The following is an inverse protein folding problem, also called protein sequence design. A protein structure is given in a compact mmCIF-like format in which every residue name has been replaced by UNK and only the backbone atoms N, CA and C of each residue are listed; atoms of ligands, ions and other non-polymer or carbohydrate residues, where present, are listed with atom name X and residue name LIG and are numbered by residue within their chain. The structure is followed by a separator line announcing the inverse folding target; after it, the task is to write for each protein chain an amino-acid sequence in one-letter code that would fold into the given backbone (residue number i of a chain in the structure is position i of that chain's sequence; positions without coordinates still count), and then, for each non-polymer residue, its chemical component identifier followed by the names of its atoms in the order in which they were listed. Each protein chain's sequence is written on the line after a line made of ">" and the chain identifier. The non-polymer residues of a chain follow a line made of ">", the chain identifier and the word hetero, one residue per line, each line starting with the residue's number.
data_IF_695450323959
#
_entry.id   IF_695450323959
#
_cell.length_a   1.000
_cell.length_b   1.000
_cell.length_c   1.000
_cell.angle_alpha   90.00
_cell.angle_beta   90.00
_cell.angle_gamma   90.00
#
_symmetry.space_group_name_H-M   'P 1'
#
loop_
_entity.id
_entity.type
_entity.pdbx_description
1 polymer ?
#
# COMPACT_ATOMS: atom_id res chain seq x y z
N UNK A 1 7.86 33.87 -26.54
CA UNK A 1 8.16 34.29 -25.55
C UNK A 1 7.79 35.02 -24.02
N UNK A 2 7.00 35.76 -24.50
CA UNK A 2 6.28 36.54 -23.07
C UNK A 2 5.04 35.03 -22.26
N UNK A 3 4.06 34.66 -23.39
CA UNK A 3 3.08 33.83 -23.09
C UNK A 3 3.99 32.46 -22.50
N UNK A 4 4.99 32.09 -22.20
CA UNK A 4 5.38 30.49 -21.80
C UNK A 4 5.63 31.03 -20.40
N UNK A 5 6.04 32.47 -20.09
CA UNK A 5 6.69 32.79 -19.01
C UNK A 5 5.20 33.26 -17.81
N UNK A 6 3.72 33.57 -18.55
CA UNK A 6 2.44 33.12 -18.17
C UNK A 6 2.15 32.47 -17.39
N UNK A 7 2.35 30.98 -18.53
CA UNK A 7 2.06 29.78 -18.01
C UNK A 7 2.79 28.84 -17.04
N UNK A 8 3.84 29.30 -16.84
CA UNK A 8 4.68 28.82 -15.98
C UNK A 8 4.13 29.33 -14.74
N UNK A 9 3.64 30.77 -14.45
CA UNK A 9 4.07 31.03 -12.87
C UNK A 9 2.35 31.10 -12.70
N UNK A 10 1.02 30.73 -13.52
CA UNK A 10 -0.23 30.54 -13.57
C UNK A 10 0.26 28.70 -12.37
N UNK A 11 1.20 27.65 -13.82
CA UNK A 11 1.28 26.17 -12.99
C UNK A 11 1.85 26.25 -11.63
N UNK A 12 2.48 27.67 -10.91
CA UNK A 12 3.82 27.45 -10.11
C UNK A 12 1.74 27.67 -8.94
N UNK A 13 1.83 29.44 -8.93
CA UNK A 13 0.41 29.39 -8.05
C UNK A 13 -0.47 28.24 -7.86
N UNK A 14 -1.10 27.44 -8.76
CA UNK A 14 -1.20 26.62 -8.81
C UNK A 14 -1.32 25.26 -7.52
N UNK A 15 -0.15 24.88 -7.75
CA UNK A 15 0.68 23.99 -6.80
C UNK A 15 0.82 25.09 -5.69
N UNK A 16 1.38 25.87 -5.22
CA UNK A 16 1.27 26.66 -3.87
C UNK A 16 0.00 26.47 -3.38
N UNK A 17 -1.23 27.26 -4.24
CA UNK A 17 -2.62 27.03 -3.47
C UNK A 17 -3.04 25.57 -3.41
N UNK A 18 -3.04 24.52 -3.97
CA UNK A 18 -3.27 23.43 -3.88
C UNK A 18 -2.97 22.66 -2.56
N UNK A 19 -1.38 22.87 -2.35
CA UNK A 19 -0.27 22.90 -1.10
C UNK A 19 -0.85 23.70 -0.06
N UNK A 20 -1.86 24.51 0.20
CA UNK A 20 -2.31 25.55 1.22
C UNK A 20 -3.76 25.04 1.97
N UNK A 21 -4.30 24.63 0.68
CA UNK A 21 -5.84 23.50 1.15
C UNK A 21 -5.54 22.57 1.90
N UNK A 22 -4.86 21.58 1.33
CA UNK A 22 -3.70 20.03 2.23
C UNK A 22 -3.79 20.42 4.07
N UNK A 23 -3.47 21.82 3.98
CA UNK A 23 -2.52 22.24 5.39
C UNK A 23 -3.93 22.45 6.22
N UNK A 24 -5.09 22.44 5.66
CA UNK A 24 -5.48 23.09 7.03
C UNK A 24 -7.21 22.52 7.53
N UNK A 25 -6.63 20.79 7.69
CA UNK A 25 -7.38 19.99 8.89
C UNK A 25 -6.00 19.25 9.06
N UNK A 26 -5.32 20.21 10.21
CA UNK A 26 -4.70 19.77 11.38
C UNK A 26 -6.18 19.09 11.88
N UNK A 27 -6.41 17.47 12.12
CA UNK A 27 -6.27 16.80 12.91
C UNK A 27 -5.30 16.76 14.29
N UNK A 28 -6.07 17.52 15.15
CA UNK A 28 -5.79 17.53 16.93
C UNK A 28 -5.25 16.21 17.44
N UNK A 29 -3.62 15.92 16.90
CA UNK A 29 -3.25 14.47 17.27
C UNK A 29 -2.10 14.32 18.79
N UNK A 30 -2.43 15.82 19.43
CA UNK A 30 -1.85 15.36 20.83
C UNK A 30 -3.01 14.60 21.58
N UNK A 31 -2.26 13.27 21.09
CA UNK A 31 -2.32 12.57 22.62
C UNK A 31 -1.54 12.94 23.77
N UNK A 32 -1.44 12.35 24.65
CA UNK A 32 -0.69 12.84 26.18
C UNK A 32 -0.18 12.10 26.43
N UNK A 33 1.19 11.92 25.81
CA UNK A 33 2.22 10.79 25.99
C UNK A 33 2.69 10.29 27.20
N UNK A 34 2.21 11.00 27.82
CA UNK A 34 2.39 10.87 29.44
C UNK A 34 1.38 9.42 29.99
N UNK A 35 0.19 9.62 29.51
CA UNK A 35 -0.86 8.77 29.54
C UNK A 35 -0.35 7.75 28.78
N UNK A 36 0.22 7.20 27.71
CA UNK A 36 0.90 6.34 27.09
C UNK A 36 2.17 5.62 27.49
N UNK A 37 2.87 6.34 27.87
CA UNK A 37 3.96 5.79 28.86
C UNK A 37 3.22 5.15 30.41
N UNK A 38 2.43 6.12 31.20
CA UNK A 38 1.72 5.44 31.93
C UNK A 38 1.17 4.21 31.89
N UNK A 39 0.64 4.06 30.72
CA UNK A 39 -0.39 2.95 30.55
C UNK A 39 0.41 1.58 30.47
N UNK A 40 1.39 1.83 29.79
CA UNK A 40 2.40 0.50 29.48
C UNK A 40 3.06 0.37 30.54
N UNK A 41 3.23 1.37 31.63
CA UNK A 41 3.88 1.09 33.18
C UNK A 41 3.12 0.47 33.86
N UNK A 42 2.03 0.61 34.07
CA UNK A 42 1.19 0.14 34.51
C UNK A 42 0.07 -1.90 34.37
N UNK A 43 0.63 -1.88 33.17
CA UNK A 43 0.06 -3.16 32.54
C UNK A 43 1.79 -3.81 32.91
N UNK A 44 2.75 -3.82 32.66
CA UNK A 44 4.00 -4.08 33.68
C UNK A 44 4.14 -4.44 34.97
N UNK A 45 3.22 -3.77 35.65
CA UNK A 45 3.47 -3.17 37.30
C UNK A 45 2.46 -4.08 37.87
N UNK A 46 1.26 -4.65 37.96
CA UNK A 46 0.09 -5.86 38.13
C UNK A 46 -0.21 -6.88 38.15
N UNK A 47 0.75 -8.46 39.04
CA UNK A 47 -0.06 -9.85 38.51
C UNK A 47 -0.74 -9.62 40.20
N UNK A 48 -2.04 -9.58 39.00
CA UNK A 48 -3.38 -9.74 39.60
C UNK A 48 -3.58 -11.52 39.67
N UNK A 49 -3.39 -11.95 40.75
CA UNK A 49 -4.12 -13.49 40.60
C UNK A 49 -5.71 -13.44 41.27
N UNK A 50 -6.35 -13.67 40.37
CA UNK A 50 -8.01 -13.84 40.24
C UNK A 50 -8.19 -15.02 39.29
N UNK A 51 -8.71 -15.68 40.01
CA UNK A 51 -8.74 -16.96 39.05
C UNK A 51 -9.89 -17.37 37.93
N UNK A 52 -9.57 -17.83 36.99
CA UNK A 52 -10.53 -18.78 35.84
C UNK A 52 -10.23 -18.02 34.53
N UNK A 53 -9.72 -16.96 34.16
CA UNK A 53 -8.97 -17.47 32.97
C UNK A 53 -7.17 -17.04 32.78
N UNK A 54 -6.21 -17.80 32.66
CA UNK A 54 -4.76 -17.27 32.57
C UNK A 54 -4.69 -15.97 31.55
N UNK A 55 -4.99 -14.88 32.04
CA UNK A 55 -4.36 -13.92 31.21
C UNK A 55 -3.11 -13.69 31.57
N UNK A 56 -2.20 -14.67 30.40
CA UNK A 56 -0.61 -14.51 30.68
C UNK A 56 -0.16 -12.86 30.35
N UNK A 57 0.00 -12.08 30.88
CA UNK A 57 0.66 -10.97 31.06
C UNK A 57 2.06 -11.14 30.79
N UNK A 58 2.76 -10.81 30.02
CA UNK A 58 4.10 -10.32 30.30
C UNK A 58 4.61 -9.15 29.88
N UNK A 59 5.51 -8.67 30.88
CA UNK A 59 5.94 -7.57 31.09
C UNK A 59 6.77 -7.00 30.63
N UNK A 60 5.89 -6.07 29.00
CA UNK A 60 6.75 -5.58 28.22
C UNK A 60 6.79 -4.39 28.70
N UNK A 61 7.66 -3.66 28.21
CA UNK A 61 7.76 -1.67 28.51
C UNK A 61 7.98 -1.14 27.13
N UNK A 62 7.69 0.12 26.91
CA UNK A 62 7.98 0.70 25.85
C UNK A 62 7.81 2.55 26.06
N UNK A 63 9.54 2.30 25.92
CA UNK A 63 9.59 3.83 25.96
C UNK A 63 10.00 4.66 25.08
N UNK A 64 9.44 6.03 24.58
CA UNK A 64 9.36 6.58 23.86
C UNK A 64 10.49 8.19 24.65
N UNK A 65 11.31 8.18 23.39
CA UNK A 65 12.30 8.75 24.07
C UNK A 65 12.30 10.10 22.83
N UNK A 66 11.92 11.47 22.89
CA UNK A 66 11.77 12.82 22.38
C UNK A 66 13.61 13.28 21.87
N UNK A 67 14.04 13.80 20.75
CA UNK A 67 14.82 14.39 21.16
C UNK A 67 15.23 15.38 19.91
N UNK A 68 16.15 16.38 20.03
CA UNK A 68 16.44 17.37 18.90
C UNK A 68 17.78 17.21 19.07
N UNK A 69 18.47 16.94 17.21
CA UNK A 69 20.19 16.90 17.58
C UNK A 69 20.60 18.20 17.55
N UNK A 70 21.50 18.58 17.89
CA UNK A 70 21.95 20.28 18.21
C UNK A 70 22.56 20.36 17.01
N UNK A 71 22.55 19.79 16.29
CA UNK A 71 23.16 20.45 14.73
C UNK A 71 22.00 20.76 13.91
N UNK A 72 21.80 22.60 14.04
CA UNK A 72 20.98 22.83 13.04
C UNK A 72 19.78 23.15 12.51
N UNK A 73 19.38 21.71 11.84
CA UNK A 73 18.04 21.32 11.55
C UNK A 73 16.95 21.25 12.94
N UNK A 74 15.83 21.80 12.80
CA UNK A 74 14.99 21.62 13.69
C UNK A 74 14.18 20.76 13.30
N UNK A 75 14.57 19.41 13.10
CA UNK A 75 13.67 18.23 13.21
C UNK A 75 13.87 17.45 14.58
N UNK A 76 12.67 17.67 14.43
CA UNK A 76 12.56 16.49 16.21
C UNK A 76 13.15 14.84 15.45
N UNK A 77 13.74 13.84 16.24
CA UNK A 77 13.74 12.94 16.12
C UNK A 77 13.24 12.06 17.49
N UNK A 78 12.39 10.81 16.77
CA UNK A 78 11.50 10.05 17.83
C UNK A 78 12.33 8.53 18.01
N UNK A 79 12.27 7.99 19.33
CA UNK A 79 13.33 7.51 19.39
C UNK A 79 11.58 6.01 20.19
N UNK A 80 11.42 5.07 19.82
CA UNK A 80 10.39 3.70 20.15
C UNK A 80 11.79 2.33 21.17
N UNK A 81 11.95 2.58 22.17
CA UNK A 81 13.04 1.34 22.65
C UNK A 81 11.88 0.34 23.11
N UNK A 82 11.44 -1.24 22.54
CA UNK A 82 10.75 -1.93 23.01
C UNK A 82 11.49 -2.86 23.49
N UNK A 83 10.84 -3.21 24.88
CA UNK A 83 11.67 -3.98 26.35
C UNK A 83 11.02 -5.19 26.55
N UNK A 84 11.59 -6.10 26.82
CA UNK A 84 11.16 -7.34 27.24
C UNK A 84 11.94 -7.57 28.72
N UNK A 85 10.81 -8.00 30.14
CA UNK A 85 11.67 -8.06 30.74
C UNK A 85 12.44 -7.53 31.60
N UNK A 86 12.67 -6.12 31.05
CA UNK A 86 13.76 -4.99 31.29
C UNK A 86 14.20 -5.15 30.48
N UNK A 87 14.81 -6.31 29.54
CA UNK A 87 15.50 -6.08 28.45
C UNK A 87 15.38 -5.23 26.96
N UNK A 88 16.04 -4.55 26.32
CA UNK A 88 15.62 -4.36 25.11
C UNK A 88 16.20 -5.49 24.12
N UNK A 89 14.71 -5.16 23.12
CA UNK A 89 14.35 -6.51 22.04
C UNK A 89 14.44 -5.81 20.77
N UNK A 90 13.68 -4.50 20.62
CA UNK A 90 14.57 -3.62 19.17
C UNK A 90 14.59 -2.21 20.03
N UNK A 91 14.76 -1.48 19.01
CA UNK A 91 14.56 0.05 18.76
C UNK A 91 14.05 0.43 17.28
N UNK A 92 13.67 1.51 17.82
CA UNK A 92 12.74 2.29 16.24
C UNK A 92 13.08 3.30 16.53
N UNK A 93 13.96 3.91 15.49
CA UNK A 93 14.04 5.85 15.62
C UNK A 93 13.68 6.36 13.85
N UNK A 94 13.20 7.32 14.28
CA UNK A 94 12.76 8.08 13.08
C UNK A 94 12.71 9.47 12.85
N UNK A 95 12.22 10.33 11.88
CA UNK A 95 11.92 11.64 11.84
C UNK A 95 10.71 11.79 13.04
N UNK A 96 9.60 10.98 12.48
CA UNK A 96 8.56 11.71 13.89
C UNK A 96 7.87 9.86 13.87
N UNK A 97 6.95 9.65 14.88
CA UNK A 97 6.55 8.65 14.95
C UNK A 97 5.18 9.13 15.69
N UNK A 98 3.47 8.72 15.01
CA UNK A 98 2.59 9.31 15.14
C UNK A 98 1.16 8.07 15.12
N UNK A 99 0.32 8.55 14.95
CA UNK A 99 -1.15 7.48 14.58
C UNK A 99 -0.55 6.24 15.31
N UNK A 100 -0.48 6.13 16.76
CA UNK A 100 -0.32 4.94 17.78
C UNK A 100 -1.44 4.21 17.53
N UNK A 101 -1.95 3.21 17.41
CA UNK A 101 -3.02 2.44 17.83
C UNK A 101 -3.13 1.07 18.71
N UNK A 102 -3.70 0.92 19.87
CA UNK A 102 -3.56 -0.09 20.09
C UNK A 102 -4.58 -0.89 21.07
N UNK A 103 -4.78 -2.07 20.51
CA UNK A 103 -5.43 -2.72 20.98
C UNK A 103 -5.08 -4.48 20.55
N UNK A 104 -6.19 -5.20 20.99
CA UNK A 104 -6.27 -6.90 20.44
C UNK A 104 -6.78 -6.78 18.81
N UNK A 105 -5.73 -6.61 17.34
CA UNK A 105 -6.30 -6.48 15.94
C UNK A 105 -7.50 -7.16 15.15
N UNK A 106 -6.74 -8.82 16.00
CA UNK A 106 -7.41 -9.64 15.36
C UNK A 106 -7.83 -10.23 16.33
N UNK A 107 -8.31 -10.24 17.20
CA UNK A 107 -8.96 -10.80 18.42
C UNK A 107 -8.49 -12.33 18.34
N UNK A 108 -7.33 -12.52 18.87
CA UNK A 108 -6.54 -13.61 19.49
C UNK A 108 -6.04 -13.44 20.78
N UNK A 109 -6.15 -12.33 21.35
CA UNK A 109 -5.74 -12.54 22.52
C UNK A 109 -4.69 -11.75 23.00
N UNK A 110 -3.55 -11.37 21.60
CA UNK A 110 -2.56 -10.64 21.73
C UNK A 110 -2.51 -9.48 21.42
N UNK A 111 -2.07 -8.40 22.26
CA UNK A 111 -2.23 -7.17 22.07
C UNK A 111 -1.49 -7.07 20.76
N UNK A 112 -1.49 -5.85 19.30
CA UNK A 112 -0.60 -5.11 19.08
C UNK A 112 -0.48 -4.04 19.20
N UNK A 113 0.62 -3.08 18.77
CA UNK A 113 0.53 -1.86 18.64
C UNK A 113 1.30 -1.33 17.52
N UNK A 114 0.38 -0.73 16.76
CA UNK A 114 0.61 -0.15 15.68
C UNK A 114 0.94 1.07 15.50
N UNK A 115 1.91 1.73 15.02
CA UNK A 115 2.27 3.36 14.31
C UNK A 115 2.34 3.32 13.52
N UNK A 116 3.23 4.87 12.96
CA UNK A 116 3.31 5.12 11.67
C UNK A 116 4.48 6.24 11.87
N UNK A 117 5.48 5.62 11.28
CA UNK A 117 7.19 6.92 11.45
C UNK A 117 6.66 7.43 9.91
N UNK A 118 7.32 8.66 10.38
CA UNK A 118 7.57 9.49 8.89
C UNK A 118 9.54 9.92 8.87
N UNK A 119 9.92 9.83 8.24
CA UNK A 119 11.55 10.06 7.62
C UNK A 119 11.90 11.08 7.28
N UNK A 120 11.26 11.99 7.56
CA UNK A 120 11.69 13.66 6.91
C UNK A 120 11.88 13.88 5.76
N UNK A 121 11.41 13.03 4.40
CA UNK A 121 11.29 13.12 2.93
C UNK A 121 10.29 14.31 2.56
N UNK A 122 10.96 14.96 1.46
CA UNK A 122 9.91 16.15 1.10
C UNK A 122 8.45 14.97 0.26
N UNK A 123 8.61 14.24 0.05
CA UNK A 123 7.01 13.23 -0.36
C UNK A 123 6.86 12.08 1.46
N UNK A 124 5.26 12.09 1.32
CA UNK A 124 5.07 10.97 2.59
C UNK A 124 5.63 10.51 3.06
N UNK A 125 6.79 10.01 3.04
CA UNK A 125 7.52 9.00 3.37
C UNK A 125 7.54 8.20 4.72
N UNK A 126 6.26 7.15 4.48
CA UNK A 126 6.14 7.06 5.70
C UNK A 126 6.20 4.85 5.92
N UNK A 127 6.41 4.62 6.97
CA UNK A 127 6.28 3.48 7.72
C UNK A 127 5.56 3.26 8.23
N UNK A 128 4.16 2.10 8.13
CA UNK A 128 4.05 1.55 9.36
C UNK A 128 4.74 0.22 10.22
N UNK A 129 4.64 0.51 11.32
CA UNK A 129 4.90 -0.69 12.13
C UNK A 129 4.15 -1.43 13.20
N UNK A 130 3.99 -2.51 13.04
CA UNK A 130 3.04 -3.50 13.92
C UNK A 130 3.84 -4.42 14.72
N UNK A 131 4.12 -4.25 16.26
CA UNK A 131 4.42 -4.73 17.20
C UNK A 131 3.24 -5.41 17.87
N UNK A 132 3.92 -6.64 17.62
CA UNK A 132 2.89 -7.91 18.78
C UNK A 132 3.49 -8.40 20.11
N UNK A 133 2.65 -8.45 21.19
CA UNK A 133 3.31 -8.42 22.22
C UNK A 133 2.87 -10.24 22.90
N UNK A 134 3.57 -10.67 22.07
CA UNK A 134 3.60 -12.04 22.33
C UNK A 134 5.14 -12.52 23.32
N UNK A 135 4.77 -13.71 24.00
CA UNK A 135 5.62 -14.33 24.89
C UNK A 135 7.28 -14.23 24.53
N UNK A 136 7.82 -14.11 23.22
CA UNK A 136 8.59 -14.07 22.75
C UNK A 136 8.57 -12.54 21.54
N UNK A 137 8.84 -11.51 22.18
CA UNK A 137 8.45 -10.14 21.18
C UNK A 137 9.60 -10.52 20.39
N UNK A 138 8.88 -11.02 19.18
CA UNK A 138 9.38 -10.72 17.29
C UNK A 138 9.69 -8.91 16.80
N UNK A 139 10.48 -8.81 16.38
CA UNK A 139 10.56 -7.70 15.82
C UNK A 139 9.54 -7.09 15.42
N UNK A 140 9.33 -6.00 15.75
CA UNK A 140 7.70 -4.86 14.67
C UNK A 140 8.12 -5.38 13.48
N UNK A 141 6.71 -5.51 12.59
CA UNK A 141 6.63 -5.95 11.67
C UNK A 141 6.38 -4.36 10.64
N UNK A 142 7.44 -4.48 9.91
CA UNK A 142 7.37 -3.14 9.11
C UNK A 142 6.76 -3.33 7.63
N UNK A 143 6.06 -2.34 7.37
CA UNK A 143 5.18 -2.55 5.84
C UNK A 143 5.22 -0.66 5.35
N UNK A 144 6.41 -0.42 4.03
CA UNK A 144 6.74 1.00 3.64
C UNK A 144 4.94 1.33 3.20
N UNK A 145 4.64 2.35 3.47
CA UNK A 145 3.75 3.27 3.05
C UNK A 145 4.19 3.63 2.04
N UNK A 146 5.17 4.27 1.83
CA UNK A 146 5.76 5.21 1.15
C UNK A 146 5.20 6.57 0.94
N UNK A 147 5.05 6.69 -0.01
CA UNK A 147 4.20 8.40 -0.16
C UNK A 147 2.77 8.14 0.14
N UNK A 148 2.32 7.52 1.04
CA UNK A 148 0.91 7.39 1.87
C UNK A 148 0.85 7.40 3.37
N UNK A 149 -0.11 8.53 3.64
CA UNK A 149 -0.11 8.79 4.68
C UNK A 149 -0.88 8.87 5.63
N UNK A 150 -2.54 8.28 5.05
CA UNK A 150 -3.92 7.78 5.65
C UNK A 150 -4.05 6.27 5.78
N UNK A 151 -4.50 5.42 6.76
CA UNK A 151 -4.85 4.63 7.26
C UNK A 151 -6.03 4.54 7.97
N UNK A 152 -6.81 3.73 7.58
CA UNK A 152 -8.43 4.14 8.30
C UNK A 152 -8.99 2.81 9.02
N UNK A 153 -9.29 2.59 10.29
CA UNK A 153 -9.58 1.21 10.89
C UNK A 153 -11.22 1.09 11.07
N UNK A 154 -11.74 0.37 10.18
CA UNK A 154 -13.22 -0.07 10.25
C UNK A 154 -13.61 -1.69 9.97
N UNK A 155 -14.53 -1.95 10.66
CA UNK A 155 -15.19 -3.02 10.42
C UNK A 155 -16.46 -3.09 9.23
N UNK A 156 -15.95 -3.46 8.44
CA UNK A 156 -16.54 -3.20 6.71
C UNK A 156 -17.67 -4.35 6.34
N UNK A 157 -17.32 -5.68 7.28
CA UNK A 157 -18.50 -7.10 6.53
C UNK A 157 -19.16 -7.16 8.13
N UNK A 158 -18.70 -7.01 9.25
CA UNK A 158 -20.00 -6.81 10.68
C UNK A 158 -19.57 -8.40 11.62
N UNK A 159 -18.19 -8.86 11.52
CA UNK A 159 -17.59 -9.92 11.80
C UNK A 159 -16.94 -9.60 13.15
N UNK A 160 -16.76 -8.28 13.27
CA UNK A 160 -16.21 -7.24 14.33
C UNK A 160 -14.94 -7.13 14.38
N UNK A 161 -14.18 -7.56 13.07
CA UNK A 161 -12.59 -7.44 13.12
C UNK A 161 -12.63 -6.50 12.14
N UNK A 162 -11.55 -5.60 12.37
CA UNK A 162 -11.49 -4.01 11.57
C UNK A 162 -10.61 -4.44 10.41
N UNK A 163 -11.03 -4.10 9.83
CA UNK A 163 -10.74 -4.10 8.20
C UNK A 163 -9.71 -2.77 8.61
N UNK A 164 -8.38 -3.04 7.33
CA UNK A 164 -7.29 -1.58 7.54
C UNK A 164 -7.44 -0.91 5.43
N UNK A 165 -8.05 0.31 5.98
CA UNK A 165 -8.55 0.33 4.66
C UNK A 165 -6.83 1.64 4.19
N UNK A 166 -6.06 1.30 3.49
CA UNK A 166 -5.20 2.09 3.33
C UNK A 166 -4.87 2.14 1.45
N UNK A 167 -3.63 2.81 0.93
CA UNK A 167 -3.58 2.25 -0.40
C UNK A 167 -1.56 1.91 -0.41
N UNK A 168 -1.88 1.42 -1.24
CA UNK A 168 -0.63 0.46 -2.14
C UNK A 168 0.02 1.66 -3.35
N UNK A 169 1.34 2.77 -2.87
CA UNK A 169 1.55 3.36 -4.06
C UNK A 169 2.84 2.40 -4.46
N UNK A 170 3.19 1.56 -4.42
CA UNK A 170 4.34 0.57 -5.27
C UNK A 170 4.15 1.23 -7.20
N UNK A 171 3.13 1.85 -7.01
CA UNK A 171 2.82 2.44 -8.43
C UNK A 171 3.47 3.63 -8.92
N UNK A 172 3.95 4.36 -7.82
CA UNK A 172 4.35 5.78 -7.67
C UNK A 172 5.54 5.69 -8.88
N UNK A 173 5.62 6.87 -9.71
CA UNK A 173 6.81 6.98 -10.86
C UNK A 173 6.69 6.58 -11.39
N UNK A 174 5.92 5.27 -11.63
CA UNK A 174 5.64 4.18 -12.61
C UNK A 174 5.23 4.92 -14.07
N UNK A 175 6.15 5.22 -15.10
CA UNK A 175 5.82 6.09 -16.40
C UNK A 175 4.73 7.39 -16.20
N UNK A 176 5.10 8.02 -14.88
CA UNK A 176 4.11 9.28 -15.03
C UNK A 176 5.19 10.03 -13.78
N UNK A 177 4.36 11.30 -13.23
CA UNK A 177 4.72 12.16 -12.66
C UNK A 177 4.30 11.64 -11.22
N UNK A 178 5.29 12.15 -9.96
CA UNK A 178 4.68 11.90 -8.76
C UNK A 178 2.87 12.30 -8.87
N UNK A 179 2.65 13.14 -8.62
CA UNK A 179 1.04 13.93 -8.68
C UNK A 179 0.23 13.32 -9.33
N UNK A 180 0.70 12.47 -10.52
CA UNK A 180 0.52 11.72 -12.03
C UNK A 180 0.52 10.14 -11.45
N UNK A 181 0.69 9.82 -10.05
CA UNK A 181 1.23 8.42 -10.39
C UNK A 181 -0.29 7.88 -9.96
N UNK A 182 -0.76 6.63 -10.29
CA UNK A 182 -1.59 5.68 -10.02
C UNK A 182 -1.39 5.38 -8.50
N UNK A 183 -2.71 5.59 -7.86
CA UNK A 183 -2.92 4.66 -6.39
C UNK A 183 -3.98 3.73 -6.30
N UNK A 184 -3.55 2.95 -5.63
CA UNK A 184 -5.05 2.05 -5.34
C UNK A 184 -5.33 1.44 -3.95
N UNK A 185 -6.51 1.75 -3.64
CA UNK A 185 -6.78 1.69 -2.47
C UNK A 185 -7.38 0.34 -2.06
N UNK A 186 -6.83 -0.23 -1.30
CA UNK A 186 -6.68 -1.68 -0.60
C UNK A 186 -7.96 -1.88 0.94
N UNK A 187 -8.11 -3.00 0.78
CA UNK A 187 -8.51 -3.50 1.91
C UNK A 187 -7.95 -5.30 2.60
N UNK A 188 -7.39 -4.59 3.97
CA UNK A 188 -6.94 -6.06 4.31
C UNK A 188 -7.34 -5.90 5.64
N UNK A 189 -6.92 -7.46 6.15
CA UNK A 189 -7.25 -7.55 7.63
C UNK A 189 -5.89 -7.88 8.23
N UNK A 190 -5.70 -7.68 9.38
CA UNK A 190 -4.72 -8.31 10.42
C UNK A 190 -5.01 -9.44 10.64
N UNK A 191 -3.66 -10.60 10.48
CA UNK A 191 -3.98 -11.76 10.96
C UNK A 191 -2.92 -12.48 11.45
N UNK A 192 -2.48 -12.70 12.49
CA UNK A 192 -1.30 -13.66 12.96
C UNK A 192 -0.10 -13.01 12.66
N UNK A 193 0.33 -11.45 12.91
CA UNK A 193 1.77 -10.98 12.19
C UNK A 193 1.82 -10.41 11.37
N UNK A 194 0.45 -10.22 10.00
CA UNK A 194 0.47 -10.57 8.76
C UNK A 194 -0.62 -9.54 7.90
N UNK A 195 -0.80 -8.63 7.03
CA UNK A 195 -1.66 -8.42 6.72
C UNK A 195 -2.33 -8.90 5.37
N UNK A 196 -3.43 -9.54 5.21
CA UNK A 196 -4.04 -10.25 4.39
C UNK A 196 -5.01 -9.97 3.61
N UNK A 197 -4.69 -9.54 2.05
CA UNK A 197 -5.92 -8.50 1.59
C UNK A 197 -7.46 -8.90 1.28
N UNK A 198 -8.15 -8.29 1.54
CA UNK A 198 -9.69 -8.71 1.07
C UNK A 198 -10.31 -8.35 -0.13
N UNK A 199 -10.17 -9.28 -1.16
CA UNK A 199 -10.00 -8.88 -2.74
C UNK A 199 -11.79 -8.55 -3.11
N UNK A 200 -12.50 -8.75 -1.81
CA UNK A 200 -13.95 -9.22 -1.94
C UNK A 200 -14.64 -7.93 -1.72
N UNK A 201 -13.62 -7.15 -0.28
CA UNK A 201 -14.06 -5.88 0.12
C UNK A 201 -13.55 -4.90 -0.36
N UNK A 202 -12.30 -5.02 -1.03
CA UNK A 202 -11.39 -4.15 -2.11
C UNK A 202 -12.56 -3.53 -2.90
N UNK A 203 -12.95 -4.70 -3.81
CA UNK A 203 -14.00 -4.85 -5.36
C UNK A 203 -14.99 -3.79 -4.38
N UNK A 204 -15.68 -3.85 -3.25
CA UNK A 204 -16.86 -3.25 -3.00
C UNK A 204 -16.59 -1.46 -2.79
N UNK A 205 -15.32 -1.66 -1.97
CA UNK A 205 -14.84 -0.05 -1.20
C UNK A 205 -14.39 1.02 -2.56
N UNK A 206 -14.24 0.21 -3.41
CA UNK A 206 -13.34 0.57 -4.72
C UNK A 206 -14.53 1.09 -5.78
N UNK A 207 -15.78 0.42 -5.66
CA UNK A 207 -16.94 0.50 -6.44
C UNK A 207 -17.19 1.89 -7.01
N UNK A 208 -16.74 2.97 -6.37
CA UNK A 208 -17.57 4.73 -6.46
C UNK A 208 -16.52 5.07 -7.15
N UNK A 209 -15.02 4.60 -6.78
CA UNK A 209 -13.87 5.30 -7.62
C UNK A 209 -13.72 4.79 -9.12
N UNK A 210 -14.33 3.94 -9.47
CA UNK A 210 -14.45 3.51 -10.75
C UNK A 210 -15.43 4.51 -12.06
N UNK A 211 -15.81 5.42 -11.17
CA UNK A 211 -16.76 6.18 -12.29
C UNK A 211 -16.05 7.26 -13.30
N UNK A 212 -14.86 7.84 -12.91
CA UNK A 212 -14.14 8.63 -13.66
C UNK A 212 -13.13 8.28 -14.32
N UNK A 213 -13.46 7.42 -15.47
CA UNK A 213 -12.62 7.33 -16.73
C UNK A 213 -13.01 8.20 -17.87
N UNK A 214 -12.00 8.77 -18.32
CA UNK A 214 -12.16 9.35 -19.78
C UNK A 214 -12.17 8.71 -20.89
N UNK A 215 -13.16 8.68 -22.18
CA UNK A 215 -12.59 7.55 -22.62
C UNK A 215 -11.62 7.76 -24.24
N UNK A 216 -10.68 8.21 -23.47
CA UNK A 216 -9.50 8.40 -24.99
C UNK A 216 -9.05 6.98 -24.50
N UNK A 217 -8.32 6.72 -25.42
CA UNK A 217 -7.25 5.46 -25.73
C UNK A 217 -5.73 6.35 -25.91
N UNK A 218 -4.68 5.83 -25.36
CA UNK A 218 -3.40 6.29 -25.21
C UNK A 218 -2.79 5.39 -25.99
N UNK A 219 -1.73 5.97 -26.73
CA UNK A 219 -1.27 5.25 -27.67
C UNK A 219 0.67 4.82 -26.85
N UNK A 220 1.29 4.30 -26.95
CA UNK A 220 2.45 3.65 -26.74
C UNK A 220 3.74 3.47 -27.82
N UNK A 221 4.51 3.75 -28.12
CA UNK A 221 5.18 3.38 -28.97
C UNK A 221 6.66 3.21 -28.65
N UNK A 222 7.95 2.64 -29.68
CA UNK A 222 9.18 2.76 -28.98
C UNK A 222 10.14 3.99 -28.71
N UNK A 223 9.66 4.88 -29.82
CA UNK A 223 10.26 6.48 -29.67
C UNK A 223 9.79 7.29 -28.91
N UNK A 224 8.91 7.30 -27.89
CA UNK A 224 8.30 7.80 -26.77
C UNK A 224 7.87 7.71 -25.58
N UNK A 225 8.24 7.35 -24.78
CA UNK A 225 8.06 6.85 -23.26
C UNK A 225 7.37 8.55 -22.52
N UNK A 226 7.88 10.01 -23.54
CA UNK A 226 7.82 11.16 -22.29
C UNK A 226 6.28 11.70 -22.55
N UNK A 227 5.38 11.05 -22.47
CA UNK A 227 4.26 12.04 -23.24
C UNK A 227 2.87 10.74 -22.94
N UNK A 228 3.24 10.07 -21.46
CA UNK A 228 2.41 9.07 -20.75
C UNK A 228 1.53 10.24 -20.39
N UNK A 229 0.26 10.34 -20.88
CA UNK A 229 -0.44 11.55 -20.45
C UNK A 229 -1.47 11.55 -19.24
N UNK A 230 -1.77 12.43 -18.62
CA UNK A 230 -3.09 12.58 -17.61
C UNK A 230 -3.93 11.53 -17.67
N UNK A 231 -3.73 10.85 -18.73
CA UNK A 231 -4.97 9.88 -19.20
C UNK A 231 -4.39 8.27 -18.64
N UNK A 232 -3.21 8.36 -18.32
CA UNK A 232 -2.52 7.17 -17.76
C UNK A 232 -3.38 6.35 -16.33
N UNK A 233 -3.08 7.46 -15.48
CA UNK A 233 -3.53 7.42 -13.70
C UNK A 233 -5.14 6.66 -14.22
N UNK A 234 -5.94 7.50 -14.73
CA UNK A 234 -7.28 6.60 -14.63
C UNK A 234 -7.50 5.09 -15.38
N UNK A 235 -6.41 4.57 -16.25
CA UNK A 235 -5.92 3.69 -17.20
C UNK A 235 -5.48 2.96 -16.10
N UNK A 236 -4.71 3.01 -15.08
CA UNK A 236 -3.98 2.00 -14.31
C UNK A 236 -4.62 2.07 -13.07
N UNK A 237 -5.10 2.92 -12.76
CA UNK A 237 -6.21 2.89 -11.48
C UNK A 237 -7.22 1.57 -11.90
N UNK A 238 -7.82 2.20 -12.48
CA UNK A 238 -8.69 1.26 -13.41
C UNK A 238 -8.16 -0.57 -13.04
N UNK A 239 -6.80 -0.36 -14.15
CA UNK A 239 -6.35 -2.15 -13.75
C UNK A 239 -6.11 -2.57 -12.91
N UNK A 240 -5.41 -1.74 -11.95
CA UNK A 240 -4.98 -1.91 -10.05
C UNK A 240 -6.47 -2.32 -9.20
N UNK A 241 -7.65 -1.54 -10.31
CA UNK A 241 -8.62 -1.96 -9.38
C UNK A 241 -9.45 -3.64 -9.27
N UNK A 242 -9.11 -3.63 -10.67
CA UNK A 242 -9.98 -5.07 -11.31
C UNK A 242 -8.49 -6.42 -10.72
N UNK A 243 -6.98 -5.39 -10.63
CA UNK A 243 -6.07 -6.82 -10.30
C UNK A 243 -6.05 -7.09 -8.91
N UNK A 244 -6.36 -6.10 -7.97
CA UNK A 244 -6.47 -6.44 -6.67
C UNK A 244 -8.02 -6.94 -5.85
N UNK A 245 -8.39 -6.83 -6.84
CA UNK A 245 -10.06 -7.82 -6.55
C UNK A 245 -10.01 -9.36 -7.32
N UNK A 246 -8.74 -9.35 -7.99
CA UNK A 246 -8.32 -10.82 -8.62
C UNK A 246 -9.45 -10.90 -9.41
N UNK A 247 -9.32 -9.55 -10.43
CA UNK A 247 -10.09 -10.05 -11.87
C UNK A 247 -9.00 -10.15 -12.88
N UNK A 248 -8.05 -10.65 -12.83
CA UNK A 248 -6.93 -10.77 -13.94
C UNK A 248 -7.62 -10.43 -15.37
N UNK A 249 -8.73 -10.84 -15.52
CA UNK A 249 -9.15 -11.12 -17.01
C UNK A 249 -9.31 -9.99 -17.81
N UNK A 250 -10.20 -9.22 -16.88
CA UNK A 250 -10.43 -7.93 -17.02
C UNK A 250 -9.42 -6.78 -16.50
N UNK A 251 -8.91 -6.65 -15.67
CA UNK A 251 -7.45 -5.97 -15.52
C UNK A 251 -6.85 -5.58 -17.04
N UNK A 252 -6.32 -7.32 -17.25
CA UNK A 252 -5.93 -6.80 -18.55
C UNK A 252 -6.67 -6.93 -20.11
N UNK A 253 -7.83 -6.67 -20.04
CA UNK A 253 -8.74 -6.48 -20.70
C UNK A 253 -8.73 -4.49 -20.69
N UNK A 254 -8.43 -3.95 -19.58
CA UNK A 254 -8.33 -2.62 -19.65
C UNK A 254 -7.15 -2.02 -20.37
N UNK A 255 -6.26 -2.95 -20.40
CA UNK A 255 -4.34 -2.75 -21.25
C UNK A 255 -4.71 -2.96 -22.08
N UNK A 256 -5.70 -3.93 -22.84
CA UNK A 256 -6.10 -4.01 -24.44
C UNK A 256 -6.61 -2.62 -24.85
N UNK A 257 -7.69 -2.10 -23.99
CA UNK A 257 -8.87 -1.36 -24.23
C UNK A 257 -8.34 0.20 -24.67
N UNK A 258 -7.60 0.47 -23.44
CA UNK A 258 -6.71 1.54 -23.38
C UNK A 258 -5.27 1.89 -24.07
N UNK A 259 -4.60 1.00 -23.90
CA UNK A 259 -3.73 1.24 -24.35
C UNK A 259 -3.04 0.37 -25.75
N UNK A 260 -2.72 1.40 -26.36
CA UNK A 260 -2.24 0.56 -28.08
C UNK A 260 -0.89 0.30 -28.07
N UNK A 261 -0.58 -0.46 -28.44
CA UNK A 261 0.97 -0.97 -28.27
C UNK A 261 1.57 -1.02 -30.18
N UNK A 262 2.46 -0.22 -30.60
CA UNK A 262 3.23 -0.73 -31.57
C UNK A 262 3.74 -2.05 -31.84
N UNK A 263 3.09 -2.85 -31.95
CA UNK A 263 3.91 -4.67 -31.59
C UNK A 263 3.74 -5.20 -30.64
N UNK A 264 3.84 -6.53 -31.08
CA UNK A 264 3.94 -7.64 -29.25
C UNK A 264 4.63 -7.63 -28.46
N UNK A 265 5.98 -6.99 -29.14
CA UNK A 265 7.00 -6.84 -28.16
C UNK A 265 7.12 -5.59 -27.08
N UNK A 266 6.20 -4.63 -27.40
CA UNK A 266 6.08 -3.23 -26.88
C UNK A 266 5.17 -3.57 -25.81
N UNK A 267 4.12 -4.43 -25.96
CA UNK A 267 3.35 -5.10 -24.76
C UNK A 267 3.58 -5.84 -23.87
N UNK A 268 4.60 -6.98 -24.38
CA UNK A 268 5.52 -7.53 -23.50
C UNK A 268 6.42 -7.01 -22.37
N UNK A 269 7.48 -5.95 -22.98
CA UNK A 269 8.25 -4.85 -21.86
C UNK A 269 7.41 -4.18 -21.35
N UNK A 270 6.33 -3.79 -21.49
CA UNK A 270 5.21 -2.75 -20.68
C UNK A 270 4.87 -3.61 -19.66
N UNK A 271 4.10 -4.48 -19.65
CA UNK A 271 3.80 -5.88 -18.56
C UNK A 271 4.98 -5.68 -18.13
N UNK A 272 5.88 -6.59 -18.26
CA UNK A 272 7.04 -6.86 -17.69
C UNK A 272 7.90 -6.15 -16.58
N UNK A 273 7.73 -4.44 -17.04
CA UNK A 273 8.26 -3.32 -16.11
C UNK A 273 7.21 -3.12 -15.11
N UNK A 274 5.54 -2.96 -15.31
CA UNK A 274 4.54 -3.13 -14.94
C UNK A 274 4.65 -4.09 -13.42
N UNK A 275 4.75 -5.53 -14.08
CA UNK A 275 4.60 -6.44 -12.69
C UNK A 275 6.11 -6.67 -12.07
N UNK A 276 7.49 -6.09 -12.29
CA UNK A 276 8.64 -5.74 -11.85
C UNK A 276 8.43 -4.12 -11.14
N UNK A 277 7.49 -3.37 -10.96
CA UNK A 277 7.30 -2.45 -10.39
C UNK A 277 6.48 -3.34 -8.81
N UNK A 278 4.98 -4.28 -9.47
CA UNK A 278 4.55 -4.66 -8.68
C UNK A 278 5.21 -5.54 -7.57
N UNK A 279 6.07 -6.01 -8.19
CA UNK A 279 6.91 -7.10 -7.23
C UNK A 279 7.44 -6.40 -6.07
N UNK A 280 7.64 -4.82 -5.73
CA UNK A 280 7.88 -4.42 -4.66
C UNK A 280 7.04 -4.27 -3.80
N UNK A 281 5.35 -4.54 -3.89
CA UNK A 281 4.52 -4.82 -2.96
C UNK A 281 4.99 -5.53 -2.41
N UNK A 282 4.33 -5.25 -0.53
CA UNK A 282 4.27 -5.85 0.77
C UNK A 282 2.91 -7.20 0.02
N UNK A 283 2.13 -6.79 -0.89
CA UNK A 283 1.06 -7.67 -1.33
C UNK A 283 1.45 -8.89 -2.40
N UNK A 284 2.50 -8.36 -2.85
CA UNK A 284 2.50 -9.20 -4.26
C UNK A 284 2.45 -10.48 -3.91
N UNK A 285 2.69 -10.68 -3.40
CA UNK A 285 2.65 -12.97 -2.83
C UNK A 285 1.16 -12.87 -2.70
N UNK A 286 0.41 -12.10 -2.57
CA UNK A 286 -0.99 -12.57 -2.41
C UNK A 286 -1.71 -12.20 -3.65
N UNK A 287 -1.74 -10.90 -4.32
CA UNK A 287 -1.88 -10.75 -5.24
C UNK A 287 -1.52 -12.00 -6.22
N UNK A 288 -0.41 -12.32 -6.73
CA UNK A 288 0.02 -13.23 -7.20
C UNK A 288 -0.59 -14.94 -6.98
N UNK A 289 -1.18 -14.82 -5.70
CA UNK A 289 -2.64 -16.12 -5.35
C UNK A 289 -3.51 -16.12 -6.11
N UNK A 290 -4.17 -14.72 -5.86
CA UNK A 290 -5.46 -14.34 -5.73
C UNK A 290 -5.60 -14.32 -7.63
N UNK A 291 -4.47 -13.74 -8.17
CA UNK A 291 -4.69 -13.67 -9.64
C UNK A 291 -4.22 -15.01 -10.37
N UNK A 292 -4.00 -15.68 -9.59
CA UNK A 292 -3.66 -17.28 -10.20
C UNK A 292 -2.29 -17.58 -11.05
N UNK A 293 -1.44 -16.25 -10.75
CA UNK A 293 0.09 -15.62 -11.74
C UNK A 293 1.07 -17.39 -11.48
N UNK A 294 0.33 -18.37 -10.14
CA UNK A 294 1.48 -19.58 -10.28
C UNK A 294 0.48 -20.76 -11.45
N UNK A 295 -0.76 -20.91 -11.47
CA UNK A 295 -1.31 -21.63 -12.61
C UNK A 295 -0.58 -21.78 -14.13
N UNK A 296 0.61 -21.44 -14.15
CA UNK A 296 1.42 -20.87 -15.12
C UNK A 296 2.06 -22.84 -15.79
N UNK A 297 1.91 -23.25 -17.00
CA UNK A 297 2.67 -24.49 -17.00
C UNK A 297 4.19 -24.26 -16.72
N UNK A 298 4.78 -24.91 -16.36
CA UNK A 298 6.29 -24.49 -15.52
C UNK A 298 6.50 -23.82 -14.29
N UNK A 299 5.72 -23.95 -13.61
CA UNK A 299 5.84 -23.14 -12.04
C UNK A 299 5.97 -24.39 -10.98
N UNK A 300 6.96 -24.38 -10.64
CA UNK A 300 7.10 -25.33 -9.37
C UNK A 300 7.52 -24.78 -8.15
N UNK A 301 6.69 -23.44 -7.44
CA UNK A 301 6.63 -23.05 -6.32
C UNK A 301 7.80 -22.55 -5.58
N UNK A 302 8.98 -23.05 -5.82
CA UNK A 302 10.43 -22.63 -5.61
C UNK A 302 10.72 -20.69 -5.79
N UNK A 303 10.56 -20.23 -4.35
CA UNK A 303 10.36 -18.77 -3.93
C UNK A 303 12.14 -17.95 -4.80
N UNK A 304 12.85 -19.09 -5.11
CA UNK A 304 14.39 -18.35 -5.23
C UNK A 304 14.40 -17.84 -7.23
N UNK A 305 13.59 -18.10 -7.98
CA UNK A 305 14.07 -17.78 -9.23
C UNK A 305 12.57 -17.43 -10.45
N UNK A 306 12.07 -16.34 -10.30
CA UNK A 306 11.36 -15.96 -11.06
C UNK A 306 11.61 -14.05 -11.28
N UNK A 307 11.80 -13.76 -12.34
CA UNK A 307 12.23 -12.48 -12.45
C UNK A 307 10.91 -12.09 -13.52
N UNK A 308 10.39 -10.98 -13.89
CA UNK A 308 9.40 -10.23 -14.29
C UNK A 308 8.90 -11.00 -15.90
N UNK A 309 10.23 -11.70 -16.40
CA UNK A 309 9.93 -12.13 -17.54
C UNK A 309 8.83 -13.84 -17.62
N UNK A 310 8.74 -14.46 -16.34
CA UNK A 310 8.03 -15.36 -16.53
C UNK A 310 6.67 -15.00 -16.82
N UNK A 311 6.35 -14.06 -15.80
CA UNK A 311 4.84 -13.70 -15.33
C UNK A 311 4.82 -12.54 -16.33
N UNK A 312 5.08 -12.43 -17.09
CA UNK A 312 5.02 -11.47 -18.59
C UNK A 312 4.80 -12.67 -19.80
N UNK A 313 5.36 -13.64 -19.83
CA UNK A 313 5.09 -14.36 -20.85
C UNK A 313 3.58 -15.50 -20.26
N UNK A 314 3.14 -16.09 -19.07
CA UNK A 314 1.87 -16.20 -18.76
C UNK A 314 0.54 -15.06 -19.04
N UNK A 315 0.99 -14.17 -18.50
CA UNK A 315 0.01 -13.15 -19.07
C UNK A 315 -0.37 -12.82 -20.78
N UNK A 316 0.81 -13.20 -21.37
CA UNK A 316 0.68 -12.96 -22.96
C UNK A 316 -0.18 -14.36 -23.54
N UNK A 317 0.11 -15.61 -23.32
CA UNK A 317 -0.60 -16.70 -23.26
C UNK A 317 -2.74 -16.30 -23.03
N UNK A 318 -2.64 -15.96 -21.71
CA UNK A 318 -3.81 -15.50 -21.37
C UNK A 318 -4.60 -14.46 -22.39
N UNK A 319 -3.58 -13.29 -22.15
CA UNK A 319 -4.29 -12.66 -23.42
C UNK A 319 -4.80 -12.77 -24.92
N UNK A 320 -3.72 -13.90 -25.56
CA UNK A 320 -4.40 -14.79 -26.83
C UNK A 320 -5.38 -15.24 -26.71
N UNK A 321 -5.50 -16.15 -25.76
CA UNK A 321 -7.15 -16.44 -25.33
C UNK A 321 -8.28 -15.84 -25.53
N UNK A 322 -8.33 -14.70 -24.46
CA UNK A 322 -8.79 -13.92 -24.14
C UNK A 322 -9.38 -13.16 -25.69
N UNK A 323 -8.54 -13.12 -26.85
CA UNK A 323 -8.62 -12.13 -28.35
C UNK A 323 -9.31 -13.74 -28.97
N UNK A 324 -9.00 -14.68 -28.87
CA UNK A 324 -9.76 -15.76 -29.49
C UNK A 324 -11.33 -16.05 -29.02
N UNK A 325 -11.38 -15.52 -27.81
CA UNK A 325 -12.39 -15.68 -27.44
C UNK A 325 -13.41 -14.67 -27.92
N UNK A 326 -13.09 -13.51 -28.35
CA UNK A 326 -13.51 -11.88 -28.29
C UNK A 326 -13.91 -12.57 -29.89
N UNK A 327 -13.31 -12.89 -31.04
CA UNK A 327 -13.21 -12.78 -32.28
C UNK A 327 -14.16 -13.93 -32.94
N UNK A 328 -14.39 -15.12 -31.78
CA UNK A 328 -15.28 -16.30 -31.73
C UNK A 328 -16.86 -15.31 -31.63
N UNK A 329 -17.00 -14.84 -30.78
CA UNK A 329 -18.22 -13.92 -30.45
C UNK A 329 -18.79 -13.23 -31.27
N UNK A 330 -17.68 -12.32 -31.81
CA UNK A 330 -18.36 -11.49 -32.70
C UNK A 330 -18.40 -11.87 -34.15
N UNK A 331 -18.02 -13.40 -34.20
CA UNK A 331 -18.52 -13.95 -35.85
C UNK A 331 -19.83 -14.67 -35.34
N UNK A 332 -19.98 -15.70 -33.99
CA UNK A 332 -21.91 -15.76 -34.11
C UNK A 332 -22.73 -14.50 -33.61
N UNK A 333 -22.29 -13.31 -33.61
CA UNK A 333 -23.40 -12.09 -33.18
C UNK A 333 -23.90 -11.77 -34.95
N UNK A 334 -23.27 -11.88 -35.93
CA UNK A 334 -22.90 -11.72 -36.91
C UNK A 334 -23.90 -13.05 -38.62
N UNK A 335 -24.27 -13.80 -37.91
CA UNK A 335 -24.91 -15.00 -38.01
C UNK A 335 -26.34 -14.84 -37.45
#
# INVERSE_FOLDING_TARGET
>A
MKWVLVFIIVAVSIQLFVFQIVHDETIDSDLNLSELQAKYDLDAGTASSGADSEEVYFPYGINLDKYTHENKDLSRHTKYTFTQNGKEVDVIEDYDISDIYDGDMDKDGVREMIFKTYSGGVHCCSDLYIARFTREMKKPLKIPLNNLDAIKFKDLDGDGIQEWIMYDDQYSYFLTCFACSPYVKIVATYKEGKLILRPKLTKKHMADDLEKLSAARISLSERGYLHVTQAFTPVMNHFLYHFYSGDTDKALGVIDQYLIFEGRGVKLLFLKALFESMSESYFWDQLRKINRLYEVNGFDGSLEYYDADTVSAYLFEKLELLKSKRDKSTHEKEK
#
